data_IF_479623739371
#
_entry.id   IF_479623739371
#
_cell.length_a   1.000
_cell.length_b   1.000
_cell.length_c   1.000
_cell.angle_alpha   90.00
_cell.angle_beta   90.00
_cell.angle_gamma   90.00
#
_symmetry.space_group_name_H-M   'P 1'
#
loop_
_entity.id
_entity.type
_entity.pdbx_description
1 polymer ?
#
# COMPACT_ATOMS: atom_id res chain seq x y z
N UNK A 1 11.39 2.88 -22.92
CA UNK A 1 11.72 2.61 -21.36
C UNK A 1 9.61 2.03 -21.48
N UNK A 2 9.86 1.36 -20.07
CA UNK A 2 8.19 1.24 -20.21
C UNK A 2 7.73 2.07 -19.03
N UNK A 3 6.73 2.57 -18.86
CA UNK A 3 5.89 3.02 -17.66
C UNK A 3 4.68 2.49 -17.32
N UNK A 4 4.85 2.40 -15.86
CA UNK A 4 3.85 1.50 -15.07
C UNK A 4 2.64 2.53 -14.58
N UNK A 5 1.16 2.16 -15.29
CA UNK A 5 0.37 3.35 -15.11
C UNK A 5 -0.33 2.77 -13.62
N UNK A 6 -0.08 3.47 -12.28
CA UNK A 6 -0.58 2.18 -11.19
C UNK A 6 -1.91 3.14 -10.51
N UNK A 7 -3.01 2.33 -10.76
CA UNK A 7 -4.40 3.13 -10.60
C UNK A 7 -4.30 3.11 -9.11
N UNK A 8 -4.77 3.93 -8.32
CA UNK A 8 -5.53 3.94 -7.05
C UNK A 8 -5.97 2.78 -6.77
N UNK A 9 -6.10 2.66 -5.72
CA UNK A 9 -6.91 1.75 -4.60
C UNK A 9 -6.75 1.96 -3.53
N UNK A 10 -7.80 1.36 -3.04
CA UNK A 10 -8.16 1.27 -1.41
C UNK A 10 -6.69 0.11 -0.67
N UNK A 11 -6.99 0.60 0.86
CA UNK A 11 -6.19 -0.52 1.68
C UNK A 11 -6.52 -1.25 1.53
N UNK A 12 -7.85 -2.04 1.21
CA UNK A 12 -8.36 -3.37 1.45
C UNK A 12 -7.93 -4.32 -0.13
N UNK A 13 -8.34 -3.20 -0.61
CA UNK A 13 -7.87 -4.03 -2.42
C UNK A 13 -6.10 -4.31 -2.88
N UNK A 14 -5.59 -3.12 -1.43
CA UNK A 14 -3.64 -3.40 -1.58
C UNK A 14 -3.55 -4.75 -1.08
N UNK A 15 -4.33 -5.34 -0.01
CA UNK A 15 -4.04 -6.16 0.97
C UNK A 15 -4.21 -7.15 0.10
N UNK A 16 -5.24 -7.30 -0.83
CA UNK A 16 -5.96 -8.40 -1.25
C UNK A 16 -4.30 -8.96 -2.58
N UNK A 17 -4.01 -7.78 -3.41
CA UNK A 17 -3.27 -7.66 -4.20
C UNK A 17 -1.80 -7.94 -3.59
N UNK A 18 -1.38 -7.70 -2.25
CA UNK A 18 -0.30 -8.10 -1.95
C UNK A 18 -0.50 -9.83 -1.75
N UNK A 19 -1.68 -10.42 -0.86
CA UNK A 19 -1.84 -11.78 -0.68
C UNK A 19 -1.91 -12.27 -2.17
N UNK A 20 -2.24 -12.16 -3.05
CA UNK A 20 -2.23 -12.60 -4.69
C UNK A 20 -0.90 -13.01 -5.18
N UNK A 21 -0.13 -11.97 -5.01
CA UNK A 21 1.57 -12.03 -5.18
C UNK A 21 1.90 -12.59 -4.56
N UNK A 22 1.88 -13.24 -3.04
CA UNK A 22 3.00 -13.52 -2.09
C UNK A 22 3.87 -12.87 -1.63
N UNK A 23 3.62 -11.93 -1.42
CA UNK A 23 4.40 -10.85 -1.36
C UNK A 23 4.01 -10.81 0.58
N UNK A 24 4.82 -9.73 1.31
CA UNK A 24 4.71 -9.45 2.58
C UNK A 24 4.49 -7.92 3.30
N UNK A 25 4.35 -7.10 1.49
CA UNK A 25 4.42 -5.79 1.79
C UNK A 25 4.03 -4.99 0.36
N UNK A 26 3.18 -4.11 -0.07
CA UNK A 26 2.82 -3.54 -1.43
C UNK A 26 2.96 -2.00 -0.91
N UNK A 27 3.17 -1.74 -2.26
CA UNK A 27 2.89 -0.27 -2.16
C UNK A 27 2.36 0.30 -3.34
N UNK A 28 1.46 1.25 -2.75
CA UNK A 28 0.23 1.48 -4.19
C UNK A 28 -0.12 3.00 -3.77
N UNK A 29 -0.88 3.38 -4.35
CA UNK A 29 -1.82 4.70 -4.27
C UNK A 29 -2.77 4.72 -3.48
N UNK A 30 -3.10 5.44 -2.44
CA UNK A 30 -4.05 5.17 -1.59
C UNK A 30 -5.20 5.98 -2.28
N UNK A 31 -6.48 5.40 -2.60
CA UNK A 31 -7.68 6.50 -2.85
C UNK A 31 -8.05 7.47 -2.25
N UNK A 32 -7.62 6.75 -0.62
CA UNK A 32 -8.69 6.89 0.85
C UNK A 32 -7.17 8.39 1.07
N UNK A 33 -6.57 8.28 0.67
CA UNK A 33 -5.64 9.31 1.08
C UNK A 33 -5.11 9.98 -0.09
N UNK A 34 -6.00 10.27 -0.75
CA UNK A 34 -5.57 11.97 -1.89
C UNK A 34 -4.60 11.21 -2.34
N UNK A 35 -4.47 9.84 -2.68
CA UNK A 35 -3.41 9.46 -3.89
C UNK A 35 -2.22 9.42 -3.35
N UNK A 36 -1.87 9.23 -2.25
CA UNK A 36 -0.55 9.62 -1.40
C UNK A 36 -0.01 7.72 -1.68
N UNK A 37 1.24 7.96 -1.72
CA UNK A 37 1.72 6.55 -1.71
C UNK A 37 1.39 5.57 -0.25
N UNK A 38 1.03 4.50 0.37
CA UNK A 38 0.72 3.81 0.92
C UNK A 38 1.79 2.69 0.93
N UNK A 39 2.29 1.86 2.16
CA UNK A 39 2.37 0.64 2.37
C UNK A 39 1.56 -0.09 3.21
N UNK A 40 1.33 -1.24 2.66
CA UNK A 40 0.44 -2.48 3.39
C UNK A 40 1.32 -3.38 3.66
N UNK A 41 1.54 -3.96 5.09
CA UNK A 41 2.57 -5.21 5.23
C UNK A 41 1.94 -5.87 6.47
N UNK A 42 2.65 -7.23 6.38
CA UNK A 42 1.75 -8.04 7.20
C UNK A 42 2.58 -8.14 8.57
N UNK A 43 1.79 -7.98 10.12
CA UNK A 43 2.33 -8.27 11.10
C UNK A 43 2.62 -9.44 11.43
N UNK A 44 3.77 -9.24 12.60
CA UNK A 44 4.14 -10.23 12.52
C UNK A 44 3.23 -11.39 13.59
N UNK A 45 2.53 -10.56 14.80
CA UNK A 45 1.70 -11.15 15.46
C UNK A 45 0.17 -11.33 14.64
N UNK A 46 0.34 -11.34 12.91
CA UNK A 46 -0.79 -11.20 12.45
C UNK A 46 -1.49 -9.79 12.00
N UNK A 47 -2.81 -9.61 11.58
CA UNK A 47 -3.14 -8.49 10.44
C UNK A 47 -2.23 -7.73 10.12
N UNK A 48 -2.65 -6.46 9.78
CA UNK A 48 -1.49 -6.00 8.83
C UNK A 48 -1.76 -4.53 9.25
N UNK A 49 -0.24 -3.99 8.69
CA UNK A 49 -0.08 -2.27 8.87
C UNK A 49 -0.26 -1.49 7.90
N UNK A 50 -0.51 -0.11 7.80
CA UNK A 50 -0.72 0.62 6.93
C UNK A 50 0.10 2.07 7.03
N UNK A 51 1.00 2.28 6.40
CA UNK A 51 1.81 3.38 6.32
C UNK A 51 1.30 4.37 5.15
N UNK A 52 1.50 5.38 5.73
CA UNK A 52 1.24 6.62 4.49
C UNK A 52 2.09 7.23 4.24
N UNK A 53 2.27 8.17 3.21
CA UNK A 53 3.19 8.82 2.67
C UNK A 53 3.35 10.21 3.89
N UNK A 54 1.90 10.73 4.27
CA UNK A 54 2.04 11.45 5.27
C UNK A 54 2.54 11.29 6.28
N UNK A 55 2.67 10.36 6.52
CA UNK A 55 3.23 9.72 8.32
C UNK A 55 4.70 10.02 7.65
N UNK A 56 5.16 9.44 6.70
CA UNK A 56 6.68 9.33 6.18
C UNK A 56 7.14 10.80 6.38
N UNK A 57 6.22 11.75 5.79
CA UNK A 57 6.61 12.72 5.40
C UNK A 57 6.92 14.00 6.46
N UNK A 58 6.48 13.49 7.35
CA UNK A 58 5.76 14.47 8.40
C UNK A 58 7.47 14.72 9.46
N UNK A 59 7.54 15.94 9.61
CA UNK A 59 8.49 16.28 10.56
C UNK A 59 8.25 16.20 11.69
#
# INVERSE_FOLDING_TARGET
SKHFAIKPMSPEEAILQMNLLGHEFFVFRNMQEDEAFSVVYKRKQGGYGLISDDSLGDD
#
